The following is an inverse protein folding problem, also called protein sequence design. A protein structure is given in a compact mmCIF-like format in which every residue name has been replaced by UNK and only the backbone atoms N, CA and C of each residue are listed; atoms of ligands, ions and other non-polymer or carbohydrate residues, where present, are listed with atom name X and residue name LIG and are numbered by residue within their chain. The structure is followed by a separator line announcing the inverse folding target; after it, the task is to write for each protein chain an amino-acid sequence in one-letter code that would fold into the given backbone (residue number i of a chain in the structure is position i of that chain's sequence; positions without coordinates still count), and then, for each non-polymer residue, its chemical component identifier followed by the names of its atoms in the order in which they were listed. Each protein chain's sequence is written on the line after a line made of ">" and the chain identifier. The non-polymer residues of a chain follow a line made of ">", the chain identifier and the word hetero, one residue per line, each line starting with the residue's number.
data_IF_227575074146
#
_entry.id   IF_227575074146
#
_cell.length_a   1.000
_cell.length_b   1.000
_cell.length_c   1.000
_cell.angle_alpha   90.00
_cell.angle_beta   90.00
_cell.angle_gamma   90.00
#
_symmetry.space_group_name_H-M   'P 1'
#
loop_
_entity.id
_entity.type
_entity.pdbx_description
1 polymer ?
#
# COMPACT_ATOMS: atom_id res chain seq x y z
N UNK A 1 -6.54 23.53 -8.54
CA UNK A 1 -5.29 23.36 -7.35
C UNK A 1 -6.67 23.16 -6.12
N UNK A 2 -6.82 24.07 -5.91
CA UNK A 2 -8.17 24.27 -4.72
C UNK A 2 -9.14 22.94 -4.53
N UNK A 3 -9.77 22.83 -5.71
CA UNK A 3 -10.37 21.60 -5.19
C UNK A 3 -9.49 19.87 -5.07
N UNK A 4 -8.44 19.58 -5.66
CA UNK A 4 -7.63 18.10 -5.88
C UNK A 4 -7.26 18.14 -4.12
N UNK A 5 -6.80 19.92 -3.83
CA UNK A 5 -6.21 19.99 -2.38
C UNK A 5 -7.41 19.26 -1.69
N UNK A 6 -8.55 19.81 -1.90
CA UNK A 6 -9.86 19.70 -0.66
C UNK A 6 -10.06 18.29 -1.06
N UNK A 7 -9.83 17.48 -1.98
CA UNK A 7 -10.60 16.30 -2.35
C UNK A 7 -9.29 15.52 -1.46
N UNK A 8 -8.37 15.60 -1.61
CA UNK A 8 -6.51 14.59 -0.63
C UNK A 8 -7.31 14.87 0.71
N UNK A 9 -7.36 16.25 0.89
CA UNK A 9 -7.41 16.62 2.63
C UNK A 9 -8.92 15.88 3.04
N UNK A 10 -9.97 15.73 2.21
CA UNK A 10 -11.22 15.08 2.07
C UNK A 10 -10.74 13.64 2.53
N UNK A 11 -10.50 12.70 1.92
CA UNK A 11 -10.03 11.38 1.32
C UNK A 11 -9.07 11.08 2.96
N UNK A 12 -8.03 11.98 2.99
CA UNK A 12 -7.62 11.64 3.97
C UNK A 12 -8.09 11.74 5.36
N UNK A 13 -9.06 12.63 5.29
CA UNK A 13 -10.04 12.63 6.93
C UNK A 13 -11.01 11.49 6.60
N UNK A 14 -11.41 10.98 5.53
CA UNK A 14 -12.24 10.29 5.64
C UNK A 14 -11.30 8.76 5.95
N UNK A 15 -10.38 8.11 5.57
CA UNK A 15 -9.30 7.71 5.72
C UNK A 15 -9.24 6.98 7.04
N UNK A 16 -8.51 8.41 7.85
CA UNK A 16 -8.29 8.26 8.99
C UNK A 16 -9.52 8.05 10.24
N UNK A 17 -10.37 8.55 9.81
CA UNK A 17 -12.16 8.44 10.74
C UNK A 17 -12.63 6.69 10.35
N UNK A 18 -12.42 6.69 9.15
CA UNK A 18 -12.51 4.65 8.94
C UNK A 18 -11.52 4.14 9.52
N UNK A 19 -10.60 4.17 9.57
CA UNK A 19 -9.58 3.62 10.33
C UNK A 19 -9.68 3.47 11.92
N UNK A 20 -10.22 4.64 12.21
CA UNK A 20 -10.60 4.65 13.74
C UNK A 20 -11.84 4.30 14.31
N UNK A 21 -12.84 4.12 13.22
CA UNK A 21 -13.97 3.32 13.77
C UNK A 21 -14.80 1.92 13.11
N UNK A 22 -13.42 1.59 12.11
CA UNK A 22 -13.64 -0.02 11.63
C UNK A 22 -12.65 -0.42 12.15
N UNK A 23 -12.94 -1.81 12.37
CA UNK A 23 -11.73 -2.68 12.87
C UNK A 23 -10.57 -3.03 11.90
N UNK A 24 -9.36 -3.30 12.09
CA UNK A 24 -8.46 -2.78 10.84
C UNK A 24 -8.35 -3.96 10.01
N UNK A 25 -8.89 -5.13 10.53
CA UNK A 25 -9.17 -6.54 10.10
C UNK A 25 -10.06 -6.18 8.93
N UNK A 26 -11.53 -5.50 9.01
CA UNK A 26 -12.50 -5.20 8.22
C UNK A 26 -12.36 -4.37 6.65
N UNK A 27 -11.17 -3.78 7.12
CA UNK A 27 -10.38 -2.65 6.49
C UNK A 27 -9.99 -3.51 5.39
N UNK A 28 -8.44 -4.20 6.09
CA UNK A 28 -8.16 -5.37 5.54
C UNK A 28 -8.40 -6.02 4.40
N UNK A 29 -9.76 -6.76 4.49
CA UNK A 29 -10.85 -7.53 3.27
C UNK A 29 -11.31 -6.26 2.10
N UNK A 30 -12.01 -5.19 3.35
CA UNK A 30 -12.32 -4.02 2.49
C UNK A 30 -11.61 -3.60 1.02
N UNK A 31 -10.39 -3.28 1.16
CA UNK A 31 -9.17 -2.21 0.10
C UNK A 31 -9.58 -3.65 -0.92
N UNK A 32 -8.83 -4.75 -0.68
CA UNK A 32 -9.07 -5.98 -1.96
C UNK A 32 -10.03 -5.85 -2.56
N UNK A 33 -11.16 -5.79 -1.93
CA UNK A 33 -12.54 -6.13 -2.82
C UNK A 33 -12.94 -4.83 -3.59
N UNK A 34 -13.12 -3.68 -2.84
CA UNK A 34 -12.54 -2.52 -4.15
C UNK A 34 -11.92 -2.38 -4.93
N UNK A 35 -10.84 -2.79 -4.86
CA UNK A 35 -9.64 -2.94 -6.42
C UNK A 35 -10.46 -3.87 -7.28
N UNK A 36 -10.72 -5.55 -6.67
CA UNK A 36 -11.45 -6.16 -7.63
C UNK A 36 -12.60 -5.81 -8.21
N UNK A 37 -13.36 -4.69 -7.53
CA UNK A 37 -14.23 -3.72 -8.27
C UNK A 37 -13.89 -2.88 -9.34
N UNK A 38 -13.11 -2.80 -8.70
CA UNK A 38 -11.96 -1.43 -10.01
C UNK A 38 -11.74 -1.82 -11.79
N UNK A 39 -10.61 -3.37 -11.32
CA UNK A 39 -10.32 -3.86 -12.24
C UNK A 39 -11.49 -4.43 -12.99
N UNK A 40 -12.59 -4.64 -12.52
CA UNK A 40 -13.93 -4.78 -13.22
C UNK A 40 -14.64 -3.82 -14.29
N UNK A 41 -14.14 -2.26 -13.63
CA UNK A 41 -14.90 -1.50 -13.91
C UNK A 41 -13.69 -0.82 -15.28
N UNK A 42 -12.20 -1.23 -14.95
CA UNK A 42 -11.37 -1.19 -16.25
C UNK A 42 -11.20 -1.73 -17.35
N UNK A 43 -12.60 -2.44 -16.91
CA UNK A 43 -11.93 -3.87 -18.15
C UNK A 43 -11.94 -3.16 -19.91
N UNK A 44 -12.51 -2.17 -20.17
CA UNK A 44 -12.35 -1.80 -21.36
C UNK A 44 -10.96 -1.25 -21.48
N UNK A 45 -10.31 -0.75 -20.49
CA UNK A 45 -9.26 0.29 -20.73
C UNK A 45 -8.21 -0.51 -20.48
N UNK A 46 -7.44 -1.83 -20.98
CA UNK A 46 -6.64 -2.07 -20.74
C UNK A 46 -5.07 -1.61 -19.80
N UNK A 47 -5.02 -0.06 -20.16
CA UNK A 47 -3.64 0.40 -19.26
C UNK A 47 -4.33 0.65 -17.78
N UNK A 48 -5.14 0.92 -17.49
CA UNK A 48 -6.07 1.26 -16.24
C UNK A 48 -6.20 -0.23 -15.41
N UNK A 49 -6.65 -1.37 -16.84
CA UNK A 49 -6.44 -2.59 -15.78
C UNK A 49 -5.29 -3.29 -15.42
N UNK A 50 -4.51 -3.23 -15.96
CA UNK A 50 -3.04 -3.77 -15.84
C UNK A 50 -2.49 -2.69 -14.53
N UNK A 51 -2.76 -1.51 -14.65
CA UNK A 51 -2.11 -0.54 -13.35
C UNK A 51 -3.31 -1.23 -11.73
N UNK A 52 -4.60 -1.47 -12.50
CA UNK A 52 -5.37 -1.79 -11.19
C UNK A 52 -5.17 -3.29 -10.49
N UNK A 53 -4.49 -3.87 -11.72
CA UNK A 53 -4.42 -5.42 -11.52
C UNK A 53 -3.08 -5.26 -10.62
N UNK A 54 -2.27 -4.73 -10.70
CA UNK A 54 -0.88 -4.49 -9.86
C UNK A 54 -1.07 -4.04 -8.43
N UNK A 55 -1.74 -3.17 -8.31
CA UNK A 55 -2.23 -3.10 -6.97
C UNK A 55 -3.34 -4.18 -6.15
N UNK A 56 -4.28 -4.27 -6.81
CA UNK A 56 -5.10 -5.95 -6.69
C UNK A 56 -4.26 -6.73 -6.16
N UNK A 57 -3.47 -7.23 -7.22
CA UNK A 57 -2.42 -8.21 -6.55
C UNK A 57 -1.42 -8.63 -5.36
N UNK A 58 -0.60 -7.09 -4.92
CA UNK A 58 -0.17 -6.96 -3.93
C UNK A 58 -1.16 -6.74 -2.80
N UNK A 59 -1.98 -5.84 -2.90
CA UNK A 59 -3.12 -5.88 -1.82
C UNK A 59 -3.90 -7.41 -1.54
N UNK A 60 -4.08 -7.93 -2.38
CA UNK A 60 -4.34 -9.34 -1.43
C UNK A 60 -3.67 -10.17 -1.07
N UNK A 61 -2.30 -10.29 -1.60
CA UNK A 61 -1.26 -10.70 -0.70
C UNK A 61 -1.03 -10.37 0.44
N UNK A 62 -1.33 -9.39 0.55
CA UNK A 62 -1.57 -8.53 1.97
C UNK A 62 -2.26 -8.86 2.97
N UNK A 63 -3.28 -8.98 2.35
CA UNK A 63 -4.45 -9.43 3.10
C UNK A 63 -4.52 -11.10 3.45
N UNK A 64 -4.11 -12.25 2.67
CA UNK A 64 -3.38 -13.22 2.95
C UNK A 64 -2.44 -13.72 4.08
N UNK A 65 -1.45 -12.64 3.72
CA UNK A 65 -0.07 -12.56 4.53
C UNK A 65 -0.59 -12.22 6.04
N UNK A 66 -1.12 -11.14 6.42
CA UNK A 66 -1.47 -10.73 7.90
C UNK A 66 -2.05 -11.71 8.23
N UNK A 67 -3.35 -12.40 6.98
CA UNK A 67 -4.22 -13.30 7.98
C UNK A 67 -3.34 -14.78 8.55
N UNK A 68 -2.03 -14.87 7.68
CA UNK A 68 -1.49 -15.76 7.92
C UNK A 68 -0.61 -15.32 9.25
N UNK A 69 -0.04 -14.24 9.24
CA UNK A 69 0.55 -13.43 10.77
C UNK A 69 -0.60 -13.97 11.71
N UNK A 70 -1.17 -13.72 11.87
CA UNK A 70 -2.45 -13.64 12.69
C UNK A 70 -3.07 -14.80 13.39
N UNK A 71 -3.23 -16.05 12.23
CA UNK A 71 -3.91 -17.24 12.55
C UNK A 71 -2.94 -18.08 13.38
N UNK A 72 -1.30 -17.89 12.40
CA UNK A 72 -0.59 -19.17 12.38
C UNK A 72 0.77 -18.80 13.10
N UNK A 73 1.16 -17.64 12.82
CA UNK A 73 2.87 -17.27 13.38
C UNK A 73 2.79 -16.50 14.28
N UNK A 74 1.98 -15.73 14.77
CA UNK A 74 1.56 -15.22 16.40
C UNK A 74 1.06 -15.83 17.40
N UNK A 75 0.43 -17.26 16.73
CA UNK A 75 0.12 -18.54 17.67
C UNK A 75 1.31 -18.96 18.15
N UNK A 76 2.56 -18.82 17.29
CA UNK A 76 3.56 -19.89 17.81
C UNK A 76 4.88 -19.08 18.32
N UNK A 77 4.84 -18.06 18.11
CA UNK A 77 5.95 -16.85 18.36
C UNK A 77 5.30 -16.33 20.22
N UNK A 78 6.25 -16.45 20.91
CA UNK A 78 5.75 -15.75 22.12
C UNK A 78 6.15 -14.58 22.47
N UNK A 79 7.19 -13.58 21.66
CA UNK A 79 8.31 -12.50 21.56
C UNK A 79 7.22 -11.36 20.63
N UNK A 80 6.86 -10.67 20.95
CA UNK A 80 6.22 -9.22 20.25
C UNK A 80 7.20 -9.08 19.41
N UNK A 81 8.97 -8.36 20.30
CA UNK A 81 9.88 -7.83 18.92
C UNK A 81 9.56 -8.60 18.24
N UNK A 82 9.92 -10.34 17.91
CA UNK A 82 9.55 -10.75 16.68
C UNK A 82 8.47 -10.71 16.00
N UNK A 83 7.24 -11.06 16.66
CA UNK A 83 6.11 -10.36 15.54
C UNK A 83 5.90 -9.15 15.11
N UNK A 84 6.79 -8.38 15.38
CA UNK A 84 6.30 -6.89 15.09
C UNK A 84 7.60 -7.17 13.60
N UNK A 85 8.90 -7.58 14.16
CA UNK A 85 9.98 -7.88 12.61
C UNK A 85 8.96 -8.21 11.67
N UNK A 86 8.70 -9.70 11.74
CA UNK A 86 7.55 -10.47 10.79
C UNK A 86 6.09 -9.38 10.06
N UNK A 87 6.03 -8.44 10.99
CA UNK A 87 4.75 -8.00 10.61
C UNK A 87 5.19 -6.57 9.93
N UNK A 88 6.36 -6.40 10.21
CA UNK A 88 6.71 -4.67 9.39
C UNK A 88 7.43 -5.47 8.08
N UNK A 89 8.48 -6.34 8.64
CA UNK A 89 9.05 -6.87 7.41
C UNK A 89 8.31 -7.35 6.09
N UNK A 90 7.22 -8.02 6.35
CA UNK A 90 6.32 -8.58 5.44
C UNK A 90 5.39 -7.45 4.77
N UNK A 91 5.03 -6.51 4.98
CA UNK A 91 4.51 -5.15 4.91
C UNK A 91 5.64 -4.19 4.32
N UNK A 92 6.68 -4.09 4.51
CA UNK A 92 7.78 -3.24 3.30
C UNK A 92 8.45 -4.27 2.33
N UNK A 93 8.24 -5.71 2.53
CA UNK A 93 8.08 -6.23 1.30
C UNK A 93 7.59 -6.07 0.45
N UNK A 94 5.84 -5.95 0.67
CA UNK A 94 5.34 -6.01 -0.33
C UNK A 94 4.70 -4.53 -0.93
N UNK A 95 5.19 -3.27 0.07
CA UNK A 95 5.27 -2.65 -0.62
C UNK A 95 6.34 -2.01 -1.35
N UNK A 96 7.59 -2.49 -1.30
CA UNK A 96 8.77 -2.61 -2.35
C UNK A 96 8.50 -3.38 -3.80
N UNK A 97 7.40 -4.49 -3.28
CA UNK A 97 7.22 -5.22 -4.30
C UNK A 97 6.07 -4.37 -5.12
N UNK A 98 5.10 -3.74 -4.55
CA UNK A 98 4.61 -2.74 -5.34
C UNK A 98 5.07 -1.89 -6.17
N UNK A 99 6.74 -1.06 -5.23
CA UNK A 99 7.25 -0.15 -6.13
C UNK A 99 8.10 -0.60 -6.95
N UNK A 100 8.11 -1.98 -7.16
CA UNK A 100 9.15 -2.65 -8.30
C UNK A 100 7.92 -2.94 -9.43
N UNK A 101 6.79 -3.18 -9.10
CA UNK A 101 5.71 -3.56 -10.27
C UNK A 101 5.40 -2.12 -10.77
N UNK A 102 5.10 -1.29 -10.30
CA UNK A 102 4.97 0.30 -10.89
C UNK A 102 6.12 0.65 -11.65
N UNK A 103 7.29 0.30 -11.26
CA UNK A 103 8.52 0.87 -11.95
C UNK A 103 9.09 -0.16 -13.25
N UNK A 104 8.41 -1.18 -13.50
CA UNK A 104 8.83 -1.70 -14.15
C UNK A 104 7.65 -2.71 -14.92
N UNK A 105 6.38 -1.38 -14.46
CA UNK A 105 4.85 -1.92 -15.60
C UNK A 105 4.94 -2.18 -16.81
N UNK A 106 5.76 -1.20 -17.27
CA UNK A 106 5.68 -1.11 -19.21
C UNK A 106 6.41 -2.43 -19.73
N UNK A 107 7.41 -2.56 -19.04
CA UNK A 107 7.99 -3.85 -19.30
C UNK A 107 7.24 -5.44 -19.01
N UNK A 108 6.35 -4.99 -18.01
CA UNK A 108 5.34 -6.15 -17.47
C UNK A 108 4.55 -6.28 -18.54
N UNK A 109 4.01 -5.42 -18.51
CA UNK A 109 2.60 -5.30 -19.82
C UNK A 109 3.67 -5.59 -21.29
N UNK A 110 4.61 -5.04 -21.82
CA UNK A 110 5.25 -5.65 -22.86
C UNK A 110 5.49 -7.39 -22.81
N UNK A 111 5.68 -7.70 -22.04
CA UNK A 111 5.95 -9.64 -21.59
C UNK A 111 4.37 -9.80 -21.88
N UNK A 112 3.79 -9.28 -21.13
CA UNK A 112 2.09 -10.11 -21.03
C UNK A 112 1.75 -9.72 -22.46
N UNK A 113 1.63 -8.85 -23.33
CA UNK A 113 0.92 -8.51 -24.41
C UNK A 113 1.49 -8.99 -25.56
N UNK A 114 3.26 -9.31 -25.75
CA UNK A 114 3.99 -9.52 -26.38
C UNK A 114 4.41 -8.73 -27.48
N UNK A 115 4.42 -7.49 -26.86
CA UNK A 115 3.99 -5.76 -27.56
C UNK A 115 2.97 -5.77 -28.57
N UNK A 116 1.87 -6.19 -28.76
CA UNK A 116 0.98 -6.24 -29.71
C UNK A 116 -0.10 -4.98 -29.07
N UNK A 117 0.01 -4.39 -28.10
CA UNK A 117 -1.31 -3.59 -27.61
C UNK A 117 -0.32 -1.99 -27.58
N UNK A 118 -1.05 -1.30 -28.64
CA UNK A 118 -0.50 0.32 -28.38
C UNK A 118 -0.70 0.53 -26.86
N UNK A 119 -2.27 0.52 -26.58
CA UNK A 119 -2.54 1.57 -25.37
C UNK A 119 -2.12 1.02 -24.13
N UNK A 120 -1.35 -0.20 -23.62
CA UNK A 120 -0.65 -0.29 -22.62
C UNK A 120 0.77 0.61 -22.65
N UNK A 121 1.13 1.55 -24.39
CA UNK A 121 2.76 2.17 -23.91
C UNK A 121 1.84 3.94 -23.41
N UNK A 122 0.49 4.20 -23.49
CA UNK A 122 -0.04 5.00 -23.08
C UNK A 122 0.61 5.62 -21.37
N UNK A 123 0.67 6.72 -21.39
CA UNK A 123 1.06 7.52 -19.96
C UNK A 123 -0.04 7.72 -19.23
N UNK A 124 -0.38 6.83 -18.24
CA UNK A 124 -1.16 6.97 -17.56
C UNK A 124 -0.71 8.10 -16.18
N UNK A 125 -1.53 9.03 -16.52
CA UNK A 125 -1.14 10.53 -15.61
C UNK A 125 -1.52 10.39 -13.78
N UNK A 126 -1.94 8.99 -13.81
CA UNK A 126 -2.21 8.39 -11.96
C UNK A 126 -0.82 8.00 -11.85
N UNK A 127 0.19 7.52 -12.46
CA UNK A 127 1.23 6.53 -11.91
C UNK A 127 2.30 7.25 -11.33
N UNK A 128 2.40 9.00 -11.35
CA UNK A 128 3.29 9.69 -11.03
C UNK A 128 3.12 9.85 -9.49
N UNK A 129 1.72 10.22 -9.15
CA UNK A 129 0.83 9.92 -7.83
C UNK A 129 0.99 8.83 -6.92
N UNK A 130 1.12 7.54 -7.57
CA UNK A 130 0.66 6.26 -7.51
C UNK A 130 2.10 5.97 -6.89
N UNK A 131 3.26 6.67 -7.38
CA UNK A 131 4.60 5.94 -7.19
C UNK A 131 5.28 7.08 -5.86
N UNK A 132 4.86 7.95 -5.86
CA UNK A 132 4.83 8.73 -4.71
C UNK A 132 4.24 8.15 -3.33
N UNK A 133 2.57 7.82 -3.62
CA UNK A 133 2.24 7.39 -2.22
C UNK A 133 2.68 5.94 -1.93
N UNK A 134 2.91 4.84 -2.96
CA UNK A 134 3.91 4.14 -2.62
C UNK A 134 5.21 4.05 -2.07
N UNK A 135 5.76 5.18 -2.74
CA UNK A 135 7.22 5.61 -1.68
C UNK A 135 7.36 5.92 -0.46
N UNK A 136 5.87 6.74 -0.19
CA UNK A 136 5.50 7.13 1.31
C UNK A 136 5.18 6.30 2.20
N UNK A 137 4.08 4.92 1.47
CA UNK A 137 4.50 3.21 2.12
C UNK A 137 5.85 2.64 2.67
N UNK A 138 6.74 2.95 1.65
CA UNK A 138 7.83 2.07 1.81
C UNK A 138 8.35 2.55 3.53
N UNK A 139 8.40 4.71 3.09
CA UNK A 139 8.89 4.44 4.21
C UNK A 139 8.71 4.38 5.79
N UNK A 140 7.04 4.77 5.94
CA UNK A 140 6.11 4.10 6.95
C UNK A 140 6.53 2.95 7.63
N UNK A 141 6.89 1.66 6.60
CA UNK A 141 6.92 0.51 6.65
C UNK A 141 8.45 0.31 7.16
N UNK A 142 9.40 1.05 6.51
CA UNK A 142 10.96 1.28 7.24
C UNK A 142 11.11 1.91 8.21
N UNK A 143 10.37 2.96 8.24
CA UNK A 143 10.75 3.63 9.49
C UNK A 143 9.65 2.80 10.72
N UNK A 144 8.51 2.51 10.73
CA UNK A 144 8.08 0.92 11.77
C UNK A 144 9.12 0.19 12.38
N UNK A 145 9.45 -0.50 11.59
CA UNK A 145 10.93 -1.77 11.58
C UNK A 145 11.92 -1.11 12.14
N UNK A 146 12.50 -0.03 11.81
CA UNK A 146 13.59 0.88 12.62
C UNK A 146 13.19 0.88 13.85
N UNK A 147 11.98 1.57 14.46
CA UNK A 147 11.72 2.23 15.60
C UNK A 147 11.38 0.68 16.38
N UNK A 148 11.37 -0.21 16.13
CA UNK A 148 10.97 -1.49 16.22
C UNK A 148 12.27 -1.77 16.80
N UNK A 149 12.97 -2.07 16.02
CA UNK A 149 14.74 -2.14 16.47
C UNK A 149 15.19 -1.31 17.87
N UNK A 150 15.09 -0.27 17.48
CA UNK A 150 15.35 0.71 18.28
C UNK A 150 14.58 0.78 19.81
N UNK A 151 13.73 0.30 19.73
CA UNK A 151 12.96 -0.35 21.26
C UNK A 151 13.50 -0.97 21.80
N UNK A 152 13.85 -1.82 21.00
CA UNK A 152 14.57 -3.35 21.62
C UNK A 152 15.84 -3.27 21.45
N UNK A 153 16.76 -2.23 21.39
CA UNK A 153 18.07 -2.27 21.72
C UNK A 153 18.63 -3.54 22.63
N UNK A 154 18.05 -3.67 23.35
CA UNK A 154 18.43 -4.05 24.70
C UNK A 154 18.49 -5.91 24.60
N UNK A 155 17.50 -6.30 23.62
CA UNK A 155 17.14 -7.36 22.97
C UNK A 155 18.10 -8.16 21.93
N UNK A 156 19.28 -6.79 21.39
CA UNK A 156 20.28 -6.72 20.52
C UNK A 156 21.55 -7.04 21.21
N UNK A 157 21.54 -7.09 22.69
CA UNK A 157 22.30 -6.86 23.23
C UNK A 157 23.41 -5.58 23.82
N UNK A 158 22.44 -3.93 23.69
CA UNK A 158 22.85 -3.35 24.41
C UNK A 158 22.57 -3.10 25.70
N UNK A 159 23.43 -2.18 26.39
CA UNK A 159 23.31 -2.35 28.00
C UNK A 159 22.05 -1.38 27.90
N UNK A 160 21.11 -1.61 28.89
CA UNK A 160 19.82 -0.96 29.06
C UNK A 160 20.11 0.62 29.50
N UNK A 161 20.96 1.13 30.01
CA UNK A 161 21.40 2.90 30.03
C UNK A 161 21.49 3.58 28.89
N UNK A 162 21.90 2.36 27.72
CA UNK A 162 21.99 3.46 26.67
C UNK A 162 20.74 3.02 25.93
N UNK A 163 19.96 1.65 25.88
CA UNK A 163 18.93 1.03 25.56
C UNK A 163 17.65 2.31 25.37
N UNK A 164 17.62 2.26 27.13
CA UNK A 164 16.70 3.80 27.97
C UNK A 164 16.13 5.10 27.04
N UNK A 165 17.36 5.58 26.50
CA UNK A 165 17.13 6.56 25.62
C UNK A 165 16.16 6.93 24.20
N UNK A 166 16.33 5.22 23.76
CA UNK A 166 14.91 5.00 22.72
C UNK A 166 13.73 4.38 22.92
N UNK A 167 13.67 3.88 24.05
CA UNK A 167 12.20 3.00 24.35
C UNK A 167 10.90 4.32 24.09
N UNK A 168 11.08 5.65 23.87
CA UNK A 168 10.35 6.08 23.74
C UNK A 168 9.82 6.29 22.29
N UNK A 169 10.76 6.38 21.35
CA UNK A 169 11.02 6.13 19.78
C UNK A 169 9.97 5.49 18.87
N UNK A 170 8.41 5.72 19.40
CA UNK A 170 7.13 5.12 18.85
C UNK A 170 6.37 5.81 18.05
N UNK A 171 6.86 6.47 17.25
CA UNK A 171 5.98 7.18 16.62
C UNK A 171 5.21 6.58 15.08
N UNK A 172 6.06 5.60 14.32
CA UNK A 172 5.32 5.23 13.47
C UNK A 172 5.16 3.72 13.98
N UNK A 173 5.78 3.64 15.15
CA UNK A 173 5.21 2.05 15.74
C UNK A 173 3.68 2.22 15.95
N UNK A 174 3.69 3.03 16.77
CA UNK A 174 2.16 3.15 17.30
C UNK A 174 1.51 3.76 16.40
N UNK A 175 1.01 4.63 15.54
CA UNK A 175 0.32 5.05 14.49
C UNK A 175 0.28 4.19 13.23
N UNK A 176 1.13 2.94 13.13
CA UNK A 176 1.47 2.93 11.69
C UNK A 176 0.17 2.75 11.03
N UNK A 177 -0.91 2.02 11.83
CA UNK A 177 -2.47 1.52 10.55
C UNK A 177 -3.18 2.67 10.49
N UNK A 178 -2.59 4.01 11.28
CA UNK A 178 -3.66 5.20 10.48
C UNK A 178 -2.38 6.13 9.28
N UNK A 179 -1.14 5.82 9.72
CA UNK A 179 -0.53 6.29 8.71
C UNK A 179 -0.22 5.76 7.37
N UNK A 180 -0.57 4.55 7.56
CA UNK A 180 -0.28 3.49 5.99
C UNK A 180 -1.87 3.66 5.52
N UNK A 181 -2.58 3.88 6.21
CA UNK A 181 -4.12 3.94 5.58
C UNK A 181 -4.48 5.06 4.94
N UNK A 182 -3.99 6.44 4.84
CA UNK A 182 -4.11 7.20 4.19
C UNK A 182 -3.35 7.68 2.78
N UNK A 183 -2.02 6.75 2.71
CA UNK A 183 -1.63 6.71 1.11
C UNK A 183 -2.82 5.46 0.69
N UNK A 184 -2.75 4.24 0.98
CA UNK A 184 -3.43 3.10 0.74
C UNK A 184 -5.44 4.07 0.25
N UNK A 185 -5.78 4.79 0.77
CA UNK A 185 -7.21 5.30 0.41
C UNK A 185 -6.72 6.14 -1.03
N UNK A 186 -5.50 7.21 -0.78
CA UNK A 186 -5.26 7.92 -1.99
C UNK A 186 -4.95 7.01 -3.12
N UNK A 187 -4.17 6.14 -2.82
CA UNK A 187 -3.88 4.85 -3.91
C UNK A 187 -5.36 4.62 -4.83
N UNK A 188 -6.44 3.76 -3.91
CA UNK A 188 -7.64 3.68 -4.69
C UNK A 188 -8.43 4.56 -4.97
N UNK A 189 -8.43 6.21 -4.33
CA UNK A 189 -9.00 6.55 -5.42
C UNK A 189 -8.47 7.09 -6.23
N UNK A 190 -6.84 7.50 -6.51
CA UNK A 190 -5.95 7.75 -7.89
C UNK A 190 -6.54 6.82 -8.91
N UNK A 191 -6.80 5.45 -8.47
CA UNK A 191 -6.80 4.55 -9.62
C UNK A 191 -8.27 4.79 -9.96
N UNK A 192 -9.38 4.91 -9.15
CA UNK A 192 -10.26 5.02 -9.32
C UNK A 192 -11.06 7.12 -10.39
N UNK A 193 -9.92 7.84 -9.92
CA UNK A 193 -10.06 9.11 -10.92
C UNK A 193 -9.23 9.18 -12.16
N UNK A 194 -8.64 8.15 -12.49
CA UNK A 194 -7.17 8.17 -13.25
C UNK A 194 -8.01 6.83 -14.41
N UNK A 195 -9.04 6.45 -13.81
CA UNK A 195 -10.05 5.21 -14.90
C UNK A 195 -10.84 6.71 -15.43
N UNK A 196 -11.81 7.16 -14.62
CA UNK A 196 -12.28 7.98 -14.76
C UNK A 196 -12.19 9.00 -16.11
N UNK A 197 -10.82 9.40 -15.54
CA UNK A 197 -10.36 10.82 -16.81
C UNK A 197 -10.16 10.01 -18.03
N UNK A 198 -9.69 8.54 -17.57
CA UNK A 198 -9.41 7.95 -19.02
C UNK A 198 -10.44 8.10 -20.29
N UNK A 199 -11.33 7.50 -19.33
CA UNK A 199 -13.04 6.84 -20.09
C UNK A 199 -13.61 8.11 -20.58
N UNK A 200 -12.95 9.21 -20.00
CA UNK A 200 -13.52 10.32 -20.45
C UNK A 200 -13.12 11.16 -21.83
N UNK A 201 -11.82 10.84 -21.97
CA UNK A 201 -10.88 12.04 -22.63
C UNK A 201 -10.22 11.13 -23.76
N UNK A 202 -10.64 9.83 -23.32
CA UNK A 202 -10.35 8.82 -24.93
C UNK A 202 -11.74 8.08 -24.80
N UNK A 203 -12.74 8.60 -26.00
CA UNK A 203 -13.72 7.83 -25.93
C UNK A 203 -13.52 6.43 -26.44
N UNK A 204 -13.73 5.40 -25.95
CA UNK A 204 -12.87 4.19 -26.50
C UNK A 204 -14.02 4.11 -28.05
N UNK A 205 -12.66 3.67 -28.94
CA UNK A 205 -12.70 3.67 -30.85
C UNK A 205 -12.97 2.19 -30.41
N UNK A 206 -14.51 2.03 -30.26
CA UNK A 206 -14.99 1.08 -30.52
C UNK A 206 -14.70 -0.04 -32.69
#
# INVERSE_FOLDING_TARGET
>A
MKSLFNLALLTSIVATVSVSFVSVTILELLIPIALIILVLLSKDDVNSQLLTLCFTFVFTVSAVALFILKTVVFQLVESYFIQNIYAFSIQLTLSLLMLFLLKHRMTIAVILTKGKSASVFEKNYAEGPLYFLVLTMVFIDFAALMENFLRNLELLGLNEETAKMFWEVTFFFDYFAYLKAVPIFLCVLLLYIGLIVRTKRQPIQN
#
